data_IF_139769502634
#
_entry.id   IF_139769502634
#
_cell.length_a   1.000
_cell.length_b   1.000
_cell.length_c   1.000
_cell.angle_alpha   90.00
_cell.angle_beta   90.00
_cell.angle_gamma   90.00
#
_symmetry.space_group_name_H-M   'P 1'
#
loop_
_entity.id
_entity.type
_entity.pdbx_description
1 polymer ?
#
# COMPACT_ATOMS: atom_id res chain seq x y z
N UNK A 1 1.63 -15.30 -11.21
CA UNK A 1 2.98 -14.50 -11.04
C UNK A 1 2.68 -13.49 -10.53
N UNK A 2 2.90 -13.55 -8.96
CA UNK A 2 2.44 -12.55 -7.43
C UNK A 2 3.84 -11.48 -7.97
N UNK A 3 3.77 -10.44 -8.01
CA UNK A 3 4.74 -9.04 -8.82
C UNK A 3 5.19 -8.04 -7.35
N UNK A 4 6.33 -8.13 -6.74
CA UNK A 4 6.55 -7.32 -5.44
C UNK A 4 7.86 -6.22 -6.24
N UNK A 5 7.76 -5.18 -5.66
CA UNK A 5 8.71 -4.25 -5.74
C UNK A 5 9.14 -3.51 -4.91
N UNK A 6 9.81 -3.65 -4.10
CA UNK A 6 10.32 -2.23 -2.94
C UNK A 6 11.77 -1.34 -3.71
N UNK A 7 11.03 0.02 -3.34
CA UNK A 7 11.66 1.32 -3.01
C UNK A 7 11.51 1.98 -2.12
N UNK A 8 12.74 2.59 -2.23
CA UNK A 8 12.64 3.74 -1.32
C UNK A 8 12.90 5.25 -2.40
N UNK A 9 11.83 6.11 -1.50
CA UNK A 9 11.03 7.04 -2.15
C UNK A 9 11.45 8.43 -1.43
N UNK A 10 11.40 9.58 -2.32
CA UNK A 10 11.18 10.57 -1.35
C UNK A 10 10.49 11.67 -1.93
N UNK A 11 9.59 12.32 -1.05
CA UNK A 11 8.38 13.14 -1.62
C UNK A 11 8.73 13.78 -2.76
N UNK A 12 7.62 14.08 -3.59
CA UNK A 12 7.70 14.28 -5.10
C UNK A 12 8.29 13.03 -6.09
N UNK A 13 9.29 11.94 -5.64
CA UNK A 13 9.41 10.60 -6.30
C UNK A 13 8.20 9.72 -6.76
N UNK A 14 8.26 8.64 -7.81
CA UNK A 14 7.55 7.99 -7.70
C UNK A 14 8.04 6.36 -8.37
N UNK A 15 7.55 5.39 -7.96
CA UNK A 15 8.02 3.82 -8.18
C UNK A 15 7.19 3.59 -9.38
N UNK A 16 7.28 2.46 -10.38
CA UNK A 16 6.12 1.89 -11.44
C UNK A 16 6.39 0.35 -11.24
N UNK A 17 5.50 0.21 -11.35
CA UNK A 17 5.53 -1.63 -11.34
C UNK A 17 4.10 -1.69 -12.17
N UNK A 18 4.43 -2.72 -13.39
CA UNK A 18 3.53 -3.03 -14.06
C UNK A 18 3.00 -1.64 -14.74
N UNK A 19 1.27 -1.66 -14.75
CA UNK A 19 1.02 -0.63 -15.15
C UNK A 19 0.66 0.79 -14.01
N UNK A 20 0.85 -0.01 -13.00
CA UNK A 20 0.64 0.46 -11.50
C UNK A 20 2.27 1.81 -11.24
N UNK A 21 1.78 3.35 -11.28
CA UNK A 21 2.47 3.90 -11.11
C UNK A 21 2.38 4.06 -9.82
N UNK A 22 2.99 4.76 -8.61
CA UNK A 22 2.96 4.79 -7.26
C UNK A 22 3.46 6.13 -7.17
N UNK A 23 3.18 7.61 -6.99
CA UNK A 23 3.40 8.98 -6.15
C UNK A 23 3.63 9.25 -5.08
N UNK A 24 5.11 9.07 -4.36
CA UNK A 24 5.07 9.42 -2.91
C UNK A 24 5.11 10.87 -2.42
N UNK A 25 4.02 11.55 -2.06
CA UNK A 25 3.81 13.06 -2.15
C UNK A 25 4.38 13.47 -0.27
N UNK A 26 4.86 12.26 0.36
CA UNK A 26 5.55 12.45 1.90
C UNK A 26 4.58 12.31 2.95
N UNK A 27 4.73 12.29 3.70
CA UNK A 27 4.48 11.68 4.95
C UNK A 27 3.82 12.70 6.53
N UNK A 28 2.93 12.62 7.13
CA UNK A 28 3.02 13.32 8.35
C UNK A 28 3.19 12.07 9.18
N UNK A 29 3.91 12.43 11.07
CA UNK A 29 3.63 12.03 12.21
C UNK A 29 2.93 12.46 13.17
N UNK A 30 2.16 11.73 13.20
CA UNK A 30 0.77 11.92 14.49
C UNK A 30 1.49 11.32 15.43
N UNK A 31 2.02 11.91 16.79
CA UNK A 31 2.48 11.85 17.94
C UNK A 31 1.38 11.50 18.59
N UNK A 32 0.72 10.29 19.67
CA UNK A 32 -0.05 10.13 20.65
C UNK A 32 0.91 9.89 21.48
N UNK A 33 0.52 10.15 22.90
CA UNK A 33 1.41 9.73 24.09
C UNK A 33 1.67 8.30 24.46
N UNK A 34 1.01 7.21 23.72
CA UNK A 34 0.96 5.78 23.80
C UNK A 34 1.57 4.96 22.26
N UNK A 35 1.50 6.26 21.37
CA UNK A 35 1.89 5.40 19.61
C UNK A 35 2.42 6.56 18.98
N UNK A 36 3.19 6.26 18.06
CA UNK A 36 3.67 6.82 16.64
C UNK A 36 3.36 6.14 15.55
N UNK A 37 2.62 7.66 15.25
CA UNK A 37 1.80 6.70 13.68
C UNK A 37 2.45 7.80 12.44
N UNK A 38 2.82 7.09 11.80
CA UNK A 38 3.96 7.58 10.23
C UNK A 38 2.21 7.34 9.43
N UNK A 39 1.87 8.59 8.96
CA UNK A 39 1.05 8.05 7.91
C UNK A 39 1.12 8.68 6.35
N UNK A 40 1.62 8.12 5.39
CA UNK A 40 2.31 8.51 3.73
C UNK A 40 1.23 8.74 3.27
N UNK A 41 1.33 9.57 2.58
CA UNK A 41 0.56 9.49 1.30
C UNK A 41 0.89 9.31 -0.20
N UNK A 42 0.03 8.93 -1.07
CA UNK A 42 0.83 8.37 -2.21
C UNK A 42 -0.36 7.93 -2.89
N UNK A 43 -0.20 8.65 -4.63
CA UNK A 43 -0.87 8.83 -5.71
C UNK A 43 -0.87 7.68 -6.15
N UNK A 44 -1.81 7.19 -6.57
CA UNK A 44 -1.79 6.07 -6.96
C UNK A 44 -2.21 6.04 -8.65
N UNK A 45 -1.10 5.85 -9.76
CA UNK A 45 -2.21 6.23 -11.49
C UNK A 45 -1.96 4.63 -11.95
N UNK A 46 -2.83 4.05 -12.67
CA UNK A 46 -2.86 3.29 -14.00
C UNK A 46 -3.14 3.85 -15.24
N UNK A 47 -2.28 3.68 -15.94
CA UNK A 47 -1.61 4.12 -17.28
C UNK A 47 -2.02 5.42 -17.38
N UNK A 48 -0.98 5.94 -16.65
CA UNK A 48 -1.30 7.64 -16.82
C UNK A 48 -2.26 8.08 -16.20
N UNK A 49 -3.38 7.47 -15.60
CA UNK A 49 -4.31 8.22 -15.08
C UNK A 49 -4.69 8.25 -13.90
N UNK A 50 -4.65 9.31 -12.52
CA UNK A 50 -4.71 9.26 -11.33
C UNK A 50 -6.42 8.38 -10.86
N UNK A 51 -6.25 7.61 -10.22
CA UNK A 51 -7.30 6.36 -10.14
C UNK A 51 -7.40 6.57 -8.79
N UNK A 52 -6.13 6.69 -7.28
CA UNK A 52 -6.78 6.77 -5.94
C UNK A 52 -5.64 7.45 -5.19
N UNK A 53 -5.41 8.17 -4.30
CA UNK A 53 -4.99 8.32 -3.45
C UNK A 53 -4.87 7.59 -2.23
N UNK A 54 -4.44 6.86 -1.60
CA UNK A 54 -4.51 5.80 -0.44
C UNK A 54 -2.97 6.66 0.68
N UNK A 55 -3.32 6.07 1.90
CA UNK A 55 -2.40 6.49 3.05
C UNK A 55 -2.31 5.08 3.96
N UNK A 56 -0.91 5.01 3.51
CA UNK A 56 -0.12 3.69 4.08
C UNK A 56 0.51 4.07 5.60
N UNK A 57 -0.20 3.82 6.55
CA UNK A 57 0.27 4.08 7.92
C UNK A 57 1.26 2.86 8.68
N UNK A 58 2.18 3.64 9.07
CA UNK A 58 3.20 2.68 10.14
C UNK A 58 2.98 2.94 11.67
N UNK A 59 2.34 2.12 12.79
CA UNK A 59 2.55 2.20 13.74
C UNK A 59 3.25 1.87 14.53
N UNK A 60 3.96 2.76 15.64
CA UNK A 60 5.11 1.97 16.37
C UNK A 60 4.80 2.46 17.99
N UNK A 61 4.56 1.51 18.95
CA UNK A 61 3.90 1.62 20.09
C UNK A 61 5.44 1.53 20.96
N UNK A 62 5.99 2.62 21.71
CA UNK A 62 7.09 2.41 22.38
C UNK A 62 6.87 1.80 23.97
N UNK A 63 5.95 1.58 24.00
CA UNK A 63 5.64 0.45 25.35
C UNK A 63 5.43 -1.02 25.30
N UNK A 64 5.18 -0.88 24.34
CA UNK A 64 5.20 -3.03 23.52
C UNK A 64 6.59 -3.20 22.88
N UNK A 65 7.22 -2.52 22.46
CA UNK A 65 8.34 -2.49 21.85
C UNK A 65 8.11 -3.30 20.29
N UNK A 66 6.83 -3.08 19.78
CA UNK A 66 6.02 -4.37 18.74
C UNK A 66 5.71 -3.08 17.38
N UNK A 67 6.46 -2.91 16.86
CA UNK A 67 5.82 -2.61 15.87
C UNK A 67 5.37 -3.24 14.76
N UNK A 68 3.40 -2.41 14.71
CA UNK A 68 2.62 -2.93 13.71
C UNK A 68 2.42 -1.82 12.63
N UNK A 69 2.54 -2.93 11.27
CA UNK A 69 2.59 -1.80 9.96
C UNK A 69 0.81 -2.49 9.78
N UNK A 70 0.28 -0.85 9.33
CA UNK A 70 -0.99 -1.32 8.54
C UNK A 70 -0.49 -1.36 6.84
N UNK A 71 -1.23 -2.45 6.39
CA UNK A 71 -1.03 -2.62 4.92
C UNK A 71 -2.43 -1.71 4.53
N UNK A 72 -1.76 -0.91 3.51
CA UNK A 72 -3.29 -0.51 2.48
C UNK A 72 -3.65 -1.32 1.62
N UNK A 73 -4.73 -1.88 1.92
CA UNK A 73 -4.62 -2.80 0.76
C UNK A 73 -5.68 -1.86 -0.33
N UNK A 74 -5.25 -2.10 -1.72
CA UNK A 74 -6.41 -1.49 -3.09
C UNK A 74 -6.91 -2.31 -3.16
N UNK A 75 -8.01 -3.46 -3.58
CA UNK A 75 -8.75 -4.64 -4.08
C UNK A 75 -9.58 -3.64 -5.44
N UNK A 76 -9.18 -4.35 -6.96
CA UNK A 76 -10.14 -3.96 -7.62
C UNK A 76 -10.18 -5.53 -8.40
N UNK A 77 -11.23 -5.43 -8.94
CA UNK A 77 -11.79 -6.48 -9.52
C UNK A 77 -10.94 -7.29 -10.66
N UNK A 78 -9.57 -6.85 -10.87
CA UNK A 78 -8.85 -8.16 -11.21
C UNK A 78 -7.40 -8.07 -10.66
N UNK A 79 -6.75 -7.18 -9.81
CA UNK A 79 -5.83 -7.24 -8.71
C UNK A 79 -5.80 -6.84 -7.84
N UNK A 80 -4.98 -7.29 -6.37
CA UNK A 80 -4.97 -7.01 -5.49
C UNK A 80 -3.85 -5.67 -5.57
N UNK A 81 -3.49 -4.95 -4.73
CA UNK A 81 -2.43 -3.78 -4.91
C UNK A 81 -2.15 -3.56 -3.74
N UNK A 82 -1.01 -4.52 -2.91
CA UNK A 82 -0.80 -3.21 -1.61
C UNK A 82 0.49 -3.30 -1.41
N UNK A 83 0.06 -1.90 -0.91
CA UNK A 83 1.46 -1.10 -0.47
C UNK A 83 1.60 -1.01 0.85
N UNK A 84 2.44 -1.24 1.69
CA UNK A 84 3.15 -1.22 2.77
C UNK A 84 4.44 -0.18 3.14
N UNK A 85 4.39 0.94 3.97
CA UNK A 85 5.12 1.69 4.17
C UNK A 85 6.40 0.99 5.61
N UNK A 86 6.98 0.38 4.64
CA UNK A 86 8.82 -0.34 5.62
C UNK A 86 8.96 0.31 6.77
N UNK A 87 9.77 1.41 6.53
CA UNK A 87 10.13 2.45 7.39
C UNK A 87 10.71 3.50 6.49
N UNK A 88 9.81 5.16 7.65
CA UNK A 88 10.10 6.14 7.14
C UNK A 88 11.69 6.27 7.77
N UNK A 89 12.66 7.41 6.70
CA UNK A 89 14.05 8.00 7.34
C UNK A 89 13.96 9.38 7.96
N UNK A 90 14.57 9.85 8.18
CA UNK A 90 14.59 10.92 8.92
C UNK A 90 14.72 12.27 7.67
N UNK A 91 15.52 11.49 6.27
CA UNK A 91 15.18 12.80 5.58
C UNK A 91 14.25 12.70 4.88
N UNK A 92 13.01 12.37 5.54
CA UNK A 92 11.75 12.33 4.69
C UNK A 92 11.33 11.42 3.75
N UNK A 93 12.28 10.26 3.43
CA UNK A 93 12.48 9.31 2.93
C UNK A 93 11.46 8.54 2.73
N UNK A 94 11.29 7.33 2.59
CA UNK A 94 10.93 6.14 2.92
C UNK A 94 10.20 5.31 2.38
N UNK A 95 10.96 3.92 2.93
CA UNK A 95 10.86 2.27 2.10
C UNK A 95 9.13 1.90 1.83
N UNK A 96 9.09 1.51 0.32
CA UNK A 96 7.51 1.42 0.56
C UNK A 96 8.04 -0.48 -0.57
N UNK A 97 7.11 -1.10 0.01
CA UNK A 97 7.14 -2.79 -0.24
C UNK A 97 6.12 -2.88 -1.07
N UNK A 98 5.78 -3.18 -2.23
CA UNK A 98 4.43 -3.02 -3.18
C UNK A 98 4.67 -4.44 -3.73
N UNK A 99 3.39 -4.94 -3.62
CA UNK A 99 2.59 -5.92 -4.08
C UNK A 99 1.65 -6.34 -4.81
N UNK A 100 1.74 -7.35 -6.11
CA UNK A 100 0.33 -7.54 -6.74
C UNK A 100 -0.18 -8.70 -6.90
N UNK A 101 -0.96 -9.24 -6.61
CA UNK A 101 -1.55 -10.33 -6.26
C UNK A 101 -2.90 -10.51 -7.16
N UNK A 102 -2.64 -11.21 -8.27
CA UNK A 102 -3.36 -12.09 -9.09
C UNK A 102 -4.81 -11.98 -8.57
N UNK A 103 -5.20 -12.51 -7.40
CA UNK A 103 -5.98 -13.64 -6.36
C UNK A 103 -7.53 -13.00 -6.06
N UNK A 104 -8.22 -13.59 -6.49
CA UNK A 104 -9.63 -13.36 -6.10
C UNK A 104 -11.01 -12.71 -6.48
N UNK A 105 -10.91 -12.67 -7.88
CA UNK A 105 -11.59 -12.05 -8.99
C UNK A 105 -12.89 -13.55 -9.12
N UNK A 106 -12.26 -14.22 -8.49
CA UNK A 106 -12.89 -16.05 -9.49
C UNK A 106 -13.68 -16.38 -8.29
N UNK A 107 -14.13 -15.98 -6.98
CA UNK A 107 -14.46 -16.77 -6.23
C UNK A 107 -16.03 -16.48 -6.23
N UNK A 108 -16.60 -15.63 -7.30
CA UNK A 108 -17.68 -14.69 -7.59
C UNK A 108 -18.01 -15.89 -8.65
N UNK A 109 -17.88 -16.43 -9.29
CA UNK A 109 -18.23 -16.91 -10.68
C UNK A 109 -18.38 -18.57 -9.79
N UNK A 110 -18.00 -18.90 -8.50
CA UNK A 110 -18.35 -20.30 -8.21
C UNK A 110 -20.04 -20.15 -7.58
N UNK A 111 -20.72 -19.21 -7.30
CA UNK A 111 -21.74 -19.07 -6.56
C UNK A 111 -22.84 -19.15 -7.85
N UNK A 112 -22.54 -19.34 -9.24
CA UNK A 112 -23.60 -19.73 -9.99
C UNK A 112 -23.74 -20.76 -10.96
N UNK A 113 -22.89 -21.67 -10.31
CA UNK A 113 -23.22 -22.76 -10.59
C UNK A 113 -23.84 -24.27 -9.56
N UNK A 114 -23.90 -23.62 -8.78
CA UNK A 114 -24.54 -24.20 -8.30
C UNK A 114 -26.18 -24.41 -7.73
N UNK A 115 -26.95 -23.30 -8.58
CA UNK A 115 -28.14 -22.62 -8.50
C UNK A 115 -28.90 -23.09 -9.84
N UNK A 116 -27.88 -24.11 -10.57
CA UNK A 116 -28.53 -25.00 -11.78
C UNK A 116 -28.20 -26.67 -12.16
N UNK A 117 -28.18 -26.79 -11.13
CA UNK A 117 -28.16 -28.31 -10.53
C UNK A 117 -29.51 -28.91 -9.55
#
# INVERSE_FOLDING_TARGET
FDTEKEATLKPGESMQIRNYTLKYLGYQTLQDPNKVVWQATMDVYVDGNKVKTIYPNKHYYPVQQQPTTEVVLRSTLKEDLYVVLAQPNEDKSAIFKVYINPLIAFVWLSGLVVTVG
#
